data_IF_311644327811
#
_entry.id   IF_311644327811
#
_cell.length_a   1.000
_cell.length_b   1.000
_cell.length_c   1.000
_cell.angle_alpha   90.00
_cell.angle_beta   90.00
_cell.angle_gamma   90.00
#
_symmetry.space_group_name_H-M   'P 1'
#
loop_
_entity.id
_entity.type
_entity.pdbx_description
1 polymer ?
#
# COMPACT_ATOMS: atom_id res chain seq x y z
N UNK A 1 -21.28 12.81 10.61
CA UNK A 1 -21.10 11.28 11.03
C UNK A 1 -19.74 11.24 9.63
N UNK A 2 -18.58 10.35 10.55
CA UNK A 2 -17.71 9.73 9.82
C UNK A 2 -18.07 8.70 8.95
N UNK A 3 -18.32 9.18 7.44
CA UNK A 3 -18.91 7.88 6.50
C UNK A 3 -17.77 6.96 6.39
N UNK A 4 -17.67 5.32 7.05
CA UNK A 4 -16.92 4.21 6.69
C UNK A 4 -17.18 3.96 5.27
N UNK A 5 -16.34 3.37 4.70
CA UNK A 5 -15.69 3.29 3.30
C UNK A 5 -15.31 1.84 3.57
N UNK A 6 -15.86 0.62 2.75
CA UNK A 6 -15.10 -0.88 2.37
C UNK A 6 -14.24 -0.71 1.81
N UNK A 7 -13.23 -1.57 1.69
CA UNK A 7 -11.67 -1.47 0.97
C UNK A 7 -12.56 -2.72 -0.29
N UNK A 8 -12.09 -1.96 -1.64
CA UNK A 8 -12.49 -3.31 -2.75
C UNK A 8 -11.79 -4.08 -2.71
N UNK A 9 -10.77 -4.27 -2.18
CA UNK A 9 -9.90 -5.79 -2.22
C UNK A 9 -9.99 -6.46 -1.01
N UNK A 10 -9.33 -6.22 0.22
CA UNK A 10 -9.77 -6.44 1.69
C UNK A 10 -11.10 -6.50 2.15
N UNK A 11 -12.21 -5.80 1.98
CA UNK A 11 -13.27 -5.87 2.43
C UNK A 11 -13.28 -4.85 3.91
N UNK A 12 -11.94 -4.73 4.38
CA UNK A 12 -11.81 -3.65 6.06
C UNK A 12 -12.72 -2.45 5.82
N UNK A 13 -13.30 -1.62 6.76
CA UNK A 13 -13.85 -0.37 7.11
C UNK A 13 -12.52 0.23 6.54
N UNK A 14 -12.61 1.55 5.79
CA UNK A 14 -11.71 2.44 5.31
C UNK A 14 -12.13 3.84 5.92
N UNK A 15 -11.31 4.63 6.49
CA UNK A 15 -11.77 6.33 6.50
C UNK A 15 -11.47 7.00 5.49
N UNK A 16 -12.37 7.72 5.07
CA UNK A 16 -12.26 8.54 3.75
C UNK A 16 -11.68 10.01 4.19
N UNK A 17 -10.92 10.33 3.54
CA UNK A 17 -11.03 11.82 3.56
C UNK A 17 -10.43 12.85 2.21
N UNK A 18 -10.15 13.77 2.19
CA UNK A 18 -10.10 14.72 1.45
C UNK A 18 -8.23 14.82 1.55
N UNK A 19 -7.79 13.96 0.05
CA UNK A 19 -6.27 13.85 0.00
C UNK A 19 -5.66 15.24 -0.48
N UNK A 20 -4.80 15.26 -0.81
CA UNK A 20 -3.78 16.13 -0.81
C UNK A 20 -3.29 16.40 -1.97
N UNK A 21 -3.92 17.34 -2.84
CA UNK A 21 -3.61 17.07 -4.23
C UNK A 21 -1.73 17.44 -5.09
N UNK A 22 -1.09 17.57 -4.26
CA UNK A 22 0.38 17.30 -4.43
C UNK A 22 0.58 15.65 -4.17
N UNK A 23 -0.04 14.84 -3.67
CA UNK A 23 0.11 13.44 -3.40
C UNK A 23 0.15 12.44 -4.45
N UNK A 24 1.39 12.10 -4.65
CA UNK A 24 1.45 11.35 -5.81
C UNK A 24 0.98 9.87 -5.88
N UNK A 25 1.70 8.74 -4.86
CA UNK A 25 1.20 7.67 -4.11
C UNK A 25 0.13 7.77 -3.18
N UNK A 26 -0.84 6.67 -2.63
CA UNK A 26 -1.48 7.06 -1.66
C UNK A 26 -1.70 8.23 -1.11
N UNK A 27 -2.89 8.69 -2.08
CA UNK A 27 -3.67 9.89 -1.57
C UNK A 27 -4.96 9.40 -1.07
N UNK A 28 -5.36 10.06 0.02
CA UNK A 28 -6.73 9.85 1.01
C UNK A 28 -7.62 9.89 -0.26
N UNK A 29 -8.94 9.38 -0.66
CA UNK A 29 -10.14 9.78 -1.91
C UNK A 29 -11.28 8.79 -0.84
N UNK A 30 -12.44 9.42 -1.24
CA UNK A 30 -13.65 8.77 -0.89
C UNK A 30 -13.68 7.50 -1.72
N UNK A 31 -12.94 6.66 -2.63
CA UNK A 31 -12.64 5.40 -3.26
C UNK A 31 -11.81 4.99 -3.55
N UNK A 32 -11.81 3.97 -3.90
CA UNK A 32 -10.49 3.37 -3.69
C UNK A 32 -10.07 1.74 -3.10
N UNK A 33 -8.56 1.74 -2.44
CA UNK A 33 -7.90 0.56 -1.43
C UNK A 33 -7.62 1.41 -0.16
N UNK A 34 -7.65 0.44 0.68
CA UNK A 34 -7.10 0.84 2.14
C UNK A 34 -6.04 0.95 1.63
N UNK A 35 -5.05 1.83 2.81
CA UNK A 35 -3.50 1.76 2.72
C UNK A 35 -2.67 0.98 2.78
N UNK A 36 -2.76 -0.45 3.00
CA UNK A 36 -2.65 -1.64 3.17
C UNK A 36 -2.84 -2.27 1.84
N UNK A 37 -3.69 -2.37 1.30
CA UNK A 37 -4.12 -3.06 0.00
C UNK A 37 -3.28 -1.73 -1.10
N UNK A 38 -3.09 -0.63 -0.77
CA UNK A 38 -2.84 -0.03 -2.01
C UNK A 38 -1.06 0.14 -2.21
N UNK A 39 -0.68 -0.52 -1.16
CA UNK A 39 0.58 -0.38 -0.98
C UNK A 39 1.20 -1.91 -1.80
N UNK A 40 0.28 -2.84 -1.56
CA UNK A 40 0.61 -4.25 -2.39
C UNK A 40 0.51 -3.84 -3.67
N UNK A 41 -0.86 -2.95 -4.16
CA UNK A 41 -0.81 -2.48 -5.58
C UNK A 41 0.19 -1.80 -6.19
N UNK A 42 0.52 -1.02 -5.38
CA UNK A 42 1.93 -0.06 -5.91
C UNK A 42 3.12 -1.13 -6.18
N UNK A 43 3.51 -2.25 -5.30
CA UNK A 43 4.47 -3.09 -5.33
C UNK A 43 4.27 -3.63 -6.93
N UNK A 44 2.54 -4.31 -7.33
CA UNK A 44 2.92 -5.03 -7.66
C UNK A 44 2.47 -4.68 -8.88
N UNK A 45 2.59 -3.33 -9.73
CA UNK A 45 2.08 -2.45 -10.46
C UNK A 45 3.00 -1.48 -10.85
N UNK A 46 4.18 -0.93 -9.71
CA UNK A 46 5.11 0.00 -10.30
C UNK A 46 5.99 -0.19 -10.92
N UNK A 47 6.46 -0.44 -12.21
CA UNK A 47 7.71 -0.81 -12.84
C UNK A 47 8.91 -0.33 -12.54
N UNK A 48 9.93 -0.40 -12.25
CA UNK A 48 10.90 -1.26 -12.17
C UNK A 48 10.67 -2.16 -10.88
N UNK A 49 9.82 -1.48 -10.23
CA UNK A 49 9.95 -2.09 -8.60
C UNK A 49 8.83 -3.19 -8.42
N UNK A 50 8.10 -3.74 -9.38
CA UNK A 50 7.28 -4.86 -9.12
C UNK A 50 8.26 -5.93 -9.99
N UNK A 51 9.12 -6.06 -10.43
CA UNK A 51 10.03 -7.22 -11.39
C UNK A 51 11.10 -6.70 -10.22
N UNK A 52 11.32 -5.65 -9.59
CA UNK A 52 12.72 -6.11 -8.54
C UNK A 52 12.44 -7.08 -7.13
N UNK A 53 10.99 -6.74 -7.02
CA UNK A 53 10.39 -7.36 -5.53
C UNK A 53 9.96 -8.46 -6.23
N UNK A 54 9.56 -9.33 -7.27
CA UNK A 54 9.35 -10.64 -7.98
C UNK A 54 10.64 -11.13 -7.39
N UNK A 55 11.75 -10.95 -8.34
CA UNK A 55 13.19 -11.27 -8.18
C UNK A 55 13.97 -11.92 -6.72
N UNK A 56 13.16 -10.63 -5.75
CA UNK A 56 13.72 -11.09 -4.09
C UNK A 56 12.65 -11.80 -3.80
N UNK A 57 11.62 -11.80 -4.03
CA UNK A 57 10.44 -12.37 -3.15
C UNK A 57 10.36 -14.19 -3.76
N UNK A 58 10.91 -14.20 -4.90
CA UNK A 58 11.13 -15.29 -5.48
C UNK A 58 11.91 -16.39 -4.14
N UNK A 59 13.51 -15.70 -3.99
CA UNK A 59 13.97 -16.27 -2.48
C UNK A 59 13.42 -16.52 -1.30
N UNK A 60 12.61 -15.49 -1.26
CA UNK A 60 12.58 -15.02 0.59
C UNK A 60 11.02 -14.56 0.84
N UNK A 61 10.02 -14.81 0.10
CA UNK A 61 8.60 -15.16 0.20
C UNK A 61 8.22 -13.24 0.43
N UNK A 62 6.70 -13.02 0.48
CA UNK A 62 5.98 -11.69 1.04
C UNK A 62 6.88 -11.38 2.40
N UNK A 63 7.15 -12.21 3.22
CA UNK A 63 7.38 -11.75 4.54
C UNK A 63 8.92 -10.90 4.55
N UNK A 64 9.62 -10.94 3.76
CA UNK A 64 10.94 -9.83 3.30
C UNK A 64 10.22 -8.52 3.54
N UNK A 65 8.89 -8.28 3.58
CA UNK A 65 8.71 -6.83 3.30
C UNK A 65 8.31 -6.75 5.40
N UNK A 66 8.13 -7.48 6.21
CA UNK A 66 8.45 -7.36 7.47
C UNK A 66 10.30 -6.80 7.76
N UNK A 67 11.14 -6.64 6.99
CA UNK A 67 12.38 -6.18 7.06
C UNK A 67 12.33 -4.80 7.39
N UNK A 68 12.91 -3.79 8.50
CA UNK A 68 13.34 -2.73 8.65
C UNK A 68 13.54 -2.08 7.36
N UNK A 69 14.77 -2.70 6.81
CA UNK A 69 15.10 -1.81 5.37
C UNK A 69 14.59 -1.67 4.36
N UNK A 70 13.13 -3.01 4.67
CA UNK A 70 12.57 -2.81 3.42
C UNK A 70 11.59 -1.12 3.73
N UNK A 71 11.12 -1.37 4.54
CA UNK A 71 10.00 -0.23 5.19
C UNK A 71 10.20 1.10 5.55
N UNK A 72 12.06 1.02 6.20
CA UNK A 72 12.47 2.55 5.29
C UNK A 72 12.84 2.79 4.26
N UNK A 73 12.79 2.18 3.51
CA UNK A 73 13.09 2.83 1.79
C UNK A 73 11.45 2.89 1.10
N UNK A 74 10.25 2.25 2.09
CA UNK A 74 9.09 2.67 1.42
C UNK A 74 8.86 3.82 2.19
N UNK A 75 9.33 4.54 3.75
CA UNK A 75 8.85 5.72 3.66
C UNK A 75 9.60 6.75 3.12
N UNK A 76 10.80 6.82 2.75
CA UNK A 76 11.38 7.87 2.05
C UNK A 76 10.81 7.59 0.53
N UNK A 77 10.18 6.59 -0.34
CA UNK A 77 9.48 6.73 -1.30
C UNK A 77 7.87 7.74 -0.75
N UNK A 78 7.40 7.17 0.16
CA UNK A 78 5.98 7.87 0.40
C UNK A 78 6.61 9.79 0.43
N UNK A 79 7.31 9.65 1.23
CA UNK A 79 7.96 11.40 1.39
C UNK A 79 8.14 12.08 0.30
N UNK A 80 9.48 11.34 -0.23
CA UNK A 80 9.16 12.06 -1.69
C UNK A 80 8.23 12.30 -2.87
N UNK A 81 7.54 11.26 -2.04
CA UNK A 81 5.63 11.30 -2.95
C UNK A 81 4.78 12.08 -2.06
N UNK A 82 4.87 12.87 -1.38
CA UNK A 82 4.13 13.56 -0.58
C UNK A 82 2.79 13.12 -0.38
N UNK A 83 3.26 11.75 0.21
CA UNK A 83 2.13 10.55 0.76
C UNK A 83 0.99 11.58 1.92
N UNK A 84 -0.38 11.29 1.65
CA UNK A 84 -1.06 11.30 2.55
C UNK A 84 -0.62 10.76 3.90
N UNK A 85 -0.44 9.72 3.77
CA UNK A 85 -0.50 8.26 5.19
C UNK A 85 1.37 8.61 5.38
N UNK A 86 1.57 8.74 6.48
CA UNK A 86 2.70 8.19 7.00
C UNK A 86 3.33 6.69 6.85
N UNK A 87 4.25 6.24 6.60
CA UNK A 87 4.72 4.91 6.65
C UNK A 87 4.35 4.64 8.03
N UNK A 88 4.07 4.85 9.20
CA UNK A 88 3.86 4.35 10.20
C UNK A 88 2.46 3.88 10.76
N UNK A 89 1.51 3.98 9.31
CA UNK A 89 -0.35 3.92 9.40
C UNK A 89 -0.28 2.62 8.51
N UNK A 90 1.27 1.92 7.84
CA UNK A 90 1.12 0.80 7.53
C UNK A 90 1.20 -0.13 8.44
N UNK A 91 0.15 -0.85 7.86
CA UNK A 91 0.05 -2.39 9.03
C UNK A 91 0.45 -3.53 8.16
N UNK A 92 1.72 -3.57 8.19
CA UNK A 92 3.03 -4.63 7.51
C UNK A 92 2.30 -5.67 7.85
N UNK A 93 2.62 -6.73 9.08
CA UNK A 93 1.68 -8.16 9.14
C UNK A 93 0.44 -8.10 8.00
N UNK A 94 -0.13 -7.20 8.01
CA UNK A 94 -1.70 -7.20 7.45
C UNK A 94 -1.37 -7.29 5.76
N UNK A 95 -0.21 -6.12 5.22
CA UNK A 95 -0.02 -6.31 4.04
C UNK A 95 0.76 -7.61 3.49
N UNK A 96 1.34 -8.69 4.27
CA UNK A 96 2.09 -10.05 4.44
C UNK A 96 0.60 -10.89 3.96
N UNK A 97 -0.20 -10.35 5.06
CA UNK A 97 -1.49 -11.76 4.87
C UNK A 97 -2.49 -11.72 3.89
N UNK A 98 -2.28 -9.92 3.22
CA UNK A 98 -3.53 -10.02 2.02
C UNK A 98 -2.35 -10.32 1.03
N UNK A 99 -1.46 -10.48 1.02
CA UNK A 99 -0.15 -10.28 -0.54
C UNK A 99 -1.21 -10.75 -1.41
N UNK A 100 -1.08 -11.93 -1.16
CA UNK A 100 -2.29 -12.81 -2.85
C UNK A 100 -3.77 -12.41 -2.80
N UNK A 101 -4.34 -11.60 -1.93
CA UNK A 101 -5.64 -11.80 -2.67
C UNK A 101 -5.60 -10.68 -4.35
N UNK A 102 -6.91 -11.44 -4.57
CA UNK A 102 -6.61 -10.90 -6.00
C UNK A 102 -6.70 -9.48 -6.12
N UNK A 103 -6.45 -8.60 -7.02
CA UNK A 103 -6.43 -7.76 -6.98
C UNK A 103 -7.94 -7.20 -7.80
N UNK A 104 -8.73 -5.63 -7.38
CA UNK A 104 -10.27 -5.93 -7.79
C UNK A 104 -10.13 -5.16 -9.21
N UNK A 105 -10.64 -5.33 -10.62
CA UNK A 105 -10.79 -5.00 -12.11
C UNK A 105 -11.12 -3.65 -11.41
N UNK A 106 -10.15 -2.95 -12.26
CA UNK A 106 -10.40 -0.92 -12.23
C UNK A 106 -11.74 -1.55 -13.22
#
# INVERSE_FOLDING_TARGET
MEQIINCRRCGRPCRPGEGNPKSRPFRRASQGLCLNCAITNFFKTTEPLSSILEGIMYKTDERILLSPAIQEQVGRIMEAGNCDAPVEEIDWPTVVEQWDLPMPKL
#
